data_IF_731919976353
#
_entry.id   IF_731919976353
#
_cell.length_a   1.000
_cell.length_b   1.000
_cell.length_c   1.000
_cell.angle_alpha   90.00
_cell.angle_beta   90.00
_cell.angle_gamma   90.00
#
_symmetry.space_group_name_H-M   'P 1'
#
loop_
_entity.id
_entity.type
_entity.pdbx_description
1 polymer ?
#
# COMPACT_ATOMS: atom_id res chain seq x y z
N UNK A 1 -14.51 2.41 -22.34
CA UNK A 1 -14.32 3.19 -21.18
C UNK A 1 -13.43 4.09 -20.87
N UNK A 2 -14.35 4.67 -20.04
CA UNK A 2 -13.24 6.12 -19.39
C UNK A 2 -12.37 5.96 -19.03
N UNK A 3 -11.52 6.64 -19.02
CA UNK A 3 -9.88 6.36 -18.62
C UNK A 3 -10.04 6.91 -16.73
N UNK A 4 -9.56 5.92 -15.80
CA UNK A 4 -9.71 6.14 -14.68
C UNK A 4 -8.60 7.51 -14.29
N UNK A 5 -9.46 8.16 -13.54
CA UNK A 5 -8.93 9.29 -12.64
C UNK A 5 -8.19 9.13 -12.24
N UNK A 6 -7.50 8.03 -10.78
CA UNK A 6 -6.60 7.39 -10.00
C UNK A 6 -5.63 6.63 -10.64
N UNK A 7 -4.61 7.08 -9.54
CA UNK A 7 -3.17 6.11 -9.46
C UNK A 7 -2.74 5.03 -9.03
N UNK A 8 -2.78 4.03 -9.75
CA UNK A 8 -2.40 2.46 -9.20
C UNK A 8 -0.77 2.59 -9.29
N UNK A 9 -0.22 2.18 -8.19
CA UNK A 9 1.44 2.51 -8.48
C UNK A 9 1.66 0.54 -7.86
N UNK A 10 1.95 -0.24 -8.75
CA UNK A 10 2.22 -1.72 -8.11
C UNK A 10 3.69 -1.81 -7.57
N UNK A 11 4.41 -2.37 -6.61
CA UNK A 11 5.58 -2.20 -6.34
C UNK A 11 5.93 -3.57 -6.02
N UNK A 12 7.30 -3.81 -6.48
CA UNK A 12 7.83 -5.54 -6.72
C UNK A 12 8.00 -6.33 -5.38
N UNK A 13 8.08 -5.60 -4.13
CA UNK A 13 8.68 -5.74 -2.73
C UNK A 13 10.11 -5.14 -2.32
N UNK A 14 10.31 -5.52 -1.22
CA UNK A 14 11.87 -4.83 -1.03
C UNK A 14 11.69 -3.43 -0.70
N UNK A 15 10.93 -2.72 -0.54
CA UNK A 15 11.31 -1.27 -0.92
C UNK A 15 12.09 -0.54 0.03
N UNK A 16 12.68 0.09 -0.32
CA UNK A 16 13.28 1.49 0.82
C UNK A 16 12.47 2.24 1.87
N UNK A 17 12.53 1.40 2.66
CA UNK A 17 12.29 2.75 3.76
C UNK A 17 13.09 3.17 5.10
N UNK A 18 13.85 3.42 4.41
CA UNK A 18 15.20 4.07 5.34
C UNK A 18 15.73 3.61 6.48
N UNK A 19 16.38 2.88 6.60
CA UNK A 19 17.08 2.05 7.54
C UNK A 19 17.60 3.02 8.29
N UNK A 20 18.20 2.86 9.67
CA UNK A 20 19.00 3.77 10.78
C UNK A 20 20.22 2.82 10.30
N UNK A 21 20.91 1.88 9.75
CA UNK A 21 21.94 1.61 9.43
C UNK A 21 22.18 1.61 8.06
N UNK A 22 21.35 2.19 7.07
CA UNK A 22 21.98 3.10 5.82
C UNK A 22 22.54 4.13 5.95
N UNK A 23 23.03 4.84 7.18
CA UNK A 23 23.34 6.29 7.67
C UNK A 23 25.05 6.28 7.35
N UNK A 24 25.43 4.99 7.29
CA UNK A 24 27.11 4.90 6.53
C UNK A 24 27.00 5.16 5.30
N UNK A 25 26.17 4.95 4.31
CA UNK A 25 26.52 4.96 3.30
C UNK A 25 25.82 6.64 2.75
N UNK A 26 27.09 7.54 2.86
CA UNK A 26 26.55 9.20 2.40
C UNK A 26 25.36 9.16 1.43
N UNK A 27 25.53 7.93 0.72
CA UNK A 27 23.66 8.21 -0.22
C UNK A 27 22.63 7.56 -0.03
N UNK A 28 22.73 6.82 1.51
CA UNK A 28 21.02 6.59 1.50
C UNK A 28 20.43 7.43 1.90
N UNK A 29 20.17 8.61 2.20
CA UNK A 29 19.64 9.85 2.23
C UNK A 29 18.80 9.90 0.84
N UNK A 30 19.36 10.14 -0.08
CA UNK A 30 19.04 10.33 -1.36
C UNK A 30 18.74 9.25 -2.37
N UNK A 31 18.69 7.71 -1.90
CA UNK A 31 17.93 6.75 -2.46
C UNK A 31 16.94 6.97 -1.94
N UNK A 32 16.63 7.22 -0.48
CA UNK A 32 15.11 7.07 0.21
C UNK A 32 14.52 8.05 -0.38
N UNK A 33 15.10 9.84 -0.81
CA UNK A 33 14.29 10.75 -1.17
C UNK A 33 13.80 10.20 -2.93
N UNK A 34 15.04 9.42 -3.28
CA UNK A 34 14.31 9.04 -4.98
C UNK A 34 13.86 7.86 -4.91
N UNK A 35 13.36 7.23 -3.92
CA UNK A 35 12.81 5.95 -3.48
C UNK A 35 10.92 6.04 -3.97
N UNK A 36 10.48 4.63 -4.52
CA UNK A 36 9.46 4.59 -4.55
C UNK A 36 8.28 5.19 -3.19
N UNK A 37 8.76 5.75 -2.34
CA UNK A 37 7.57 6.46 -1.38
C UNK A 37 7.44 7.31 -1.49
N UNK A 38 8.67 8.00 -2.09
CA UNK A 38 8.69 9.88 -2.37
C UNK A 38 8.09 10.00 -3.42
N UNK A 39 8.12 8.96 -4.60
CA UNK A 39 7.11 8.56 -5.79
C UNK A 39 5.74 8.79 -5.33
N UNK A 40 5.24 8.35 -4.30
CA UNK A 40 3.69 8.04 -3.92
C UNK A 40 3.70 9.11 -3.37
N UNK A 41 4.28 10.15 -2.52
CA UNK A 41 3.60 11.06 -2.06
C UNK A 41 3.57 12.10 -3.08
N UNK A 42 4.82 12.34 -4.54
CA UNK A 42 4.53 13.09 -5.21
C UNK A 42 3.25 13.64 -6.56
N UNK A 43 3.07 12.07 -6.36
CA UNK A 43 1.15 11.57 -7.11
C UNK A 43 0.39 12.21 -5.97
N UNK A 44 0.22 12.07 -5.10
CA UNK A 44 -0.77 12.02 -4.05
C UNK A 44 -1.02 13.69 -3.98
N UNK A 45 0.15 14.61 -4.41
CA UNK A 45 -0.07 15.92 -4.30
C UNK A 45 1.58 16.99 -4.31
N UNK A 46 1.48 17.84 -5.12
CA UNK A 46 2.59 18.72 -4.55
C UNK A 46 2.47 20.38 -3.82
N UNK A 47 0.66 20.01 -3.69
CA UNK A 47 0.53 21.01 -3.05
C UNK A 47 -0.69 21.24 -1.57
N UNK A 48 -0.50 19.79 -1.03
CA UNK A 48 -1.26 19.60 0.22
C UNK A 48 -0.16 18.49 0.61
N UNK A 49 -0.29 18.42 2.37
CA UNK A 49 -0.03 17.28 3.25
C UNK A 49 -0.84 16.44 2.58
N UNK A 50 -0.23 14.92 2.30
CA UNK A 50 -0.69 14.05 1.67
C UNK A 50 -1.67 12.94 3.15
N UNK A 51 -2.93 12.36 3.10
CA UNK A 51 -3.42 12.11 4.21
C UNK A 51 -3.00 10.28 3.75
N UNK A 52 -2.04 9.34 4.35
CA UNK A 52 -1.69 8.67 3.75
C UNK A 52 -2.52 7.63 4.64
N UNK A 53 -3.24 6.41 4.40
CA UNK A 53 -3.41 4.61 5.23
C UNK A 53 -3.21 3.91 4.81
N UNK A 54 -2.12 3.27 5.63
CA UNK A 54 -1.10 2.53 5.62
C UNK A 54 -2.00 1.48 6.03
N UNK A 55 -2.78 -0.03 5.09
CA UNK A 55 -3.38 -1.16 4.96
C UNK A 55 -2.53 -2.13 5.41
N UNK A 56 -2.62 -2.88 6.73
CA UNK A 56 -1.10 -4.04 7.20
C UNK A 56 -2.18 -5.36 7.08
N UNK A 57 -3.15 -5.41 6.33
CA UNK A 57 -3.96 -6.76 6.49
C UNK A 57 -3.37 -7.64 6.18
N UNK A 58 -2.12 -8.05 5.01
CA UNK A 58 -1.73 -8.93 4.80
C UNK A 58 -0.58 -9.47 5.45
N UNK A 59 0.20 -8.45 6.52
CA UNK A 59 1.03 -8.85 7.11
C UNK A 59 0.88 -9.48 8.27
N UNK A 60 1.71 -10.92 8.67
CA UNK A 60 1.52 -11.13 10.22
C UNK A 60 2.22 -10.10 11.06
N UNK A 61 2.89 -8.66 11.26
CA UNK A 61 3.46 -7.95 12.24
C UNK A 61 2.65 -6.77 11.72
N UNK A 62 1.20 -6.35 12.23
CA UNK A 62 0.91 -5.25 11.31
C UNK A 62 1.01 -3.86 12.15
N UNK A 63 1.36 -3.66 13.26
CA UNK A 63 1.64 -2.63 14.12
C UNK A 63 3.71 -2.53 13.96
N UNK A 64 3.86 -3.25 13.74
CA UNK A 64 5.67 -2.94 13.23
C UNK A 64 5.65 -2.39 11.71
N UNK A 65 5.06 -3.45 11.02
CA UNK A 65 4.75 -2.70 9.61
C UNK A 65 4.32 -1.70 9.64
N UNK A 66 3.30 -1.08 10.06
CA UNK A 66 3.06 0.48 9.80
C UNK A 66 4.12 1.52 10.80
N UNK A 67 4.24 1.44 11.52
CA UNK A 67 5.28 1.95 11.97
C UNK A 67 6.53 2.10 11.63
N UNK A 68 7.27 1.04 10.69
CA UNK A 68 8.10 1.84 9.20
C UNK A 68 7.53 2.25 9.10
N UNK A 69 6.30 2.23 8.28
CA UNK A 69 6.41 3.49 7.08
C UNK A 69 5.73 4.45 7.57
N UNK A 70 5.21 5.01 9.25
CA UNK A 70 4.75 5.92 9.10
C UNK A 70 6.42 7.26 9.42
N UNK A 71 7.45 5.92 10.25
CA UNK A 71 8.99 6.84 9.91
C UNK A 71 9.48 6.92 8.92
N UNK A 72 9.15 5.99 8.10
CA UNK A 72 9.42 6.44 6.45
C UNK A 72 9.33 7.69 6.02
N UNK A 73 7.94 7.81 6.02
CA UNK A 73 6.38 8.65 5.03
C UNK A 73 7.10 10.01 6.13
N UNK A 74 7.13 10.23 7.62
CA UNK A 74 7.82 11.20 7.95
C UNK A 74 9.04 11.79 7.94
N UNK A 75 9.87 11.19 7.45
CA UNK A 75 11.14 11.72 6.77
C UNK A 75 10.83 12.32 5.54
N UNK A 76 10.45 12.14 4.88
CA UNK A 76 9.53 12.40 3.42
C UNK A 76 8.59 13.91 3.76
N UNK A 77 8.54 14.17 5.17
CA UNK A 77 7.73 15.45 5.47
C UNK A 77 5.95 14.99 5.52
N UNK A 78 5.74 14.30 5.27
CA UNK A 78 4.53 13.64 5.54
C UNK A 78 4.14 13.47 6.76
N UNK A 79 2.73 13.94 7.67
CA UNK A 79 2.43 13.85 8.97
C UNK A 79 1.07 13.27 9.12
N UNK A 80 -0.02 13.36 8.45
CA UNK A 80 -0.75 12.30 8.65
C UNK A 80 -0.84 11.04 7.78
N UNK A 81 -0.52 10.39 8.80
CA UNK A 81 0.19 8.98 8.20
C UNK A 81 -0.69 7.97 9.06
N UNK A 82 -2.03 7.37 8.83
CA UNK A 82 -2.88 7.06 9.75
C UNK A 82 -2.35 4.95 9.15
N UNK A 83 -3.06 4.17 10.34
CA UNK A 83 -2.81 2.69 10.19
C UNK A 83 -4.34 2.23 9.97
N UNK A 84 -4.80 1.53 9.12
CA UNK A 84 -6.25 0.71 8.91
C UNK A 84 -5.61 -0.98 8.97
N UNK A 85 -5.74 -1.33 10.21
CA UNK A 85 -5.35 -2.13 10.83
C UNK A 85 -6.83 -3.61 10.84
N UNK A 86 -6.96 -3.58 9.29
CA UNK A 86 -8.13 -4.99 9.16
C UNK A 86 -7.38 -5.60 9.31
N UNK A 87 -8.43 -7.17 10.42
CA UNK A 87 -8.03 -7.82 11.08
C UNK A 87 -8.86 -9.13 9.94
N UNK A 88 -10.56 -8.75 9.89
CA UNK A 88 -11.73 -9.57 9.82
C UNK A 88 -12.30 -8.72 9.05
N UNK A 89 -13.16 -9.19 8.32
CA UNK A 89 -13.75 -8.90 7.37
C UNK A 89 -14.83 -8.14 7.45
N UNK A 90 -15.38 -8.25 8.55
CA UNK A 90 -16.78 -6.93 9.34
C UNK A 90 -15.85 -5.70 10.03
N UNK A 91 -14.65 -5.90 9.83
CA UNK A 91 -13.91 -4.47 10.13
C UNK A 91 -13.72 -3.71 9.28
N UNK A 92 -13.88 -4.00 8.05
CA UNK A 92 -13.47 -3.12 6.81
C UNK A 92 -14.89 -2.31 6.81
N UNK A 93 -15.85 -3.24 6.73
CA UNK A 93 -17.48 -2.14 6.64
C UNK A 93 -17.61 -1.43 7.82
N UNK A 94 -16.60 -1.17 8.82
CA UNK A 94 -17.10 -0.69 10.14
C UNK A 94 -17.15 0.93 9.66
N UNK A 95 -17.86 2.01 10.14
CA UNK A 95 -18.44 3.05 9.84
C UNK A 95 -16.96 3.81 9.81
N UNK A 96 -16.55 3.57 11.22
CA UNK A 96 -14.77 4.17 11.50
C UNK A 96 -13.86 4.37 10.03
N UNK A 97 -13.87 2.89 9.88
CA UNK A 97 -12.91 2.66 8.70
C UNK A 97 -13.45 3.17 7.29
N UNK A 98 -14.44 3.61 6.91
CA UNK A 98 -15.09 3.86 6.05
C UNK A 98 -15.30 5.30 6.01
N UNK A 99 -15.10 6.31 7.35
CA UNK A 99 -14.76 7.30 7.05
C UNK A 99 -13.42 7.78 6.61
N UNK A 100 -12.19 6.91 7.57
CA UNK A 100 -11.26 7.36 6.86
C UNK A 100 -10.54 6.87 5.54
N UNK A 101 -11.38 6.36 4.81
CA UNK A 101 -11.34 5.56 3.60
C UNK A 101 -11.71 7.21 2.57
N UNK A 102 -12.61 7.97 2.99
CA UNK A 102 -13.48 8.30 2.48
C UNK A 102 -12.16 9.67 2.63
N UNK A 103 -11.99 9.96 3.79
CA UNK A 103 -11.12 11.47 4.03
C UNK A 103 -9.51 11.25 3.32
N UNK A 104 -8.98 10.46 3.11
CA UNK A 104 -7.46 9.74 2.74
C UNK A 104 -7.21 10.28 1.28
N UNK A 105 -6.49 10.33 1.07
CA UNK A 105 -5.45 10.53 -0.42
C UNK A 105 -4.82 9.37 -1.12
N UNK A 106 -5.05 8.32 -0.27
CA UNK A 106 -3.54 7.50 -0.51
C UNK A 106 -3.57 6.22 0.28
N UNK A 107 -3.99 5.19 -0.03
CA UNK A 107 -4.03 3.81 0.61
C UNK A 107 -2.71 3.04 0.11
N UNK A 108 -2.08 2.96 0.95
CA UNK A 108 -1.07 1.79 0.83
C UNK A 108 -1.53 0.33 1.35
N UNK A 109 -1.68 -0.59 0.68
CA UNK A 109 -1.09 -1.66 1.07
C UNK A 109 0.11 -2.32 1.10
N UNK A 110 0.44 -2.98 2.39
CA UNK A 110 1.55 -3.36 3.06
C UNK A 110 1.40 -4.89 1.76
N UNK A 111 3.17 -5.37 2.17
CA UNK A 111 3.43 -6.62 1.77
C UNK A 111 3.08 -7.89 2.82
N UNK A 112 2.98 -9.31 2.57
CA UNK A 112 2.65 -10.34 3.38
C UNK A 112 1.61 -11.47 3.06
N UNK A 113 0.88 -12.19 3.46
CA UNK A 113 -0.06 -12.99 2.50
C UNK A 113 -0.99 -11.84 1.43
N UNK A 114 -1.30 -12.13 0.52
CA UNK A 114 -1.99 -11.97 -0.54
C UNK A 114 -3.46 -12.57 -0.30
N UNK A 115 -3.48 -13.86 -0.15
CA UNK A 115 -4.61 -14.50 -0.37
C UNK A 115 -5.01 -14.18 1.06
N UNK A 116 -4.76 -13.55 2.41
CA UNK A 116 -5.39 -13.08 3.32
C UNK A 116 -5.77 -11.69 3.36
N UNK A 117 -4.85 -11.01 2.12
CA UNK A 117 -5.53 -9.36 1.61
C UNK A 117 -7.20 -9.63 0.94
N UNK A 118 -7.19 -10.70 0.23
CA UNK A 118 -8.40 -10.60 -0.72
C UNK A 118 -9.22 -11.36 -0.20
N UNK A 119 -9.37 -12.50 1.13
CA UNK A 119 -10.15 -13.00 1.80
C UNK A 119 -11.11 -11.67 2.86
N UNK A 120 -10.16 -10.97 3.32
CA UNK A 120 -10.40 -10.28 4.13
C UNK A 120 -11.38 -9.05 3.46
N UNK A 121 -10.45 -8.28 2.77
CA UNK A 121 -11.12 -7.31 1.91
C UNK A 121 -12.16 -7.19 0.58
N UNK A 122 -12.27 -8.61 -0.15
CA UNK A 122 -12.38 -9.03 -1.31
C UNK A 122 -14.58 -8.70 -1.06
N UNK A 123 -14.59 -7.65 -1.86
CA UNK A 123 -16.78 -8.18 -1.88
C UNK A 123 -17.06 -7.44 -0.80
N UNK A 124 -16.12 -6.49 -0.03
CA UNK A 124 -16.52 -5.75 0.80
C UNK A 124 -16.54 -4.04 0.59
N UNK A 125 -17.75 -3.47 0.94
CA UNK A 125 -17.83 -1.95 1.15
C UNK A 125 -16.59 -0.83 0.56
N UNK A 126 -15.54 -1.44 1.81
CA UNK A 126 -14.41 -0.39 1.52
C UNK A 126 -13.95 -0.88 -0.21
N UNK A 127 -13.95 -1.92 -0.77
CA UNK A 127 -13.11 -2.18 -2.07
C UNK A 127 -14.43 -1.48 -2.92
N UNK A 128 -15.61 -1.20 -2.50
CA UNK A 128 -16.25 -0.83 -3.78
C UNK A 128 -16.13 0.78 -3.53
N UNK A 129 -15.63 1.15 -2.71
CA UNK A 129 -15.65 3.29 -2.41
C UNK A 129 -14.36 2.85 -2.95
N UNK A 130 -13.18 1.90 -2.46
CA UNK A 130 -11.98 2.40 -3.11
C UNK A 130 -11.85 2.41 -4.58
N UNK A 131 -13.02 1.75 -5.74
CA UNK A 131 -12.77 1.41 -7.15
C UNK A 131 -13.34 2.69 -7.42
N UNK A 132 -14.48 2.72 -6.97
CA UNK A 132 -15.24 4.27 -6.83
C UNK A 132 -14.09 5.45 -7.00
N UNK A 133 -13.41 5.49 -6.04
CA UNK A 133 -12.59 6.70 -5.86
C UNK A 133 -11.98 6.73 -6.95
N UNK A 134 -11.02 5.59 -7.42
CA UNK A 134 -10.10 5.30 -8.63
C UNK A 134 -10.64 5.78 -9.77
N UNK A 135 -11.87 5.08 -9.94
CA UNK A 135 -12.30 5.37 -11.31
C UNK A 135 -12.67 7.61 -11.80
N UNK A 136 -12.66 8.10 -10.30
CA UNK A 136 -13.55 8.96 -10.47
C UNK A 136 -12.95 10.33 -9.88
N UNK A 137 -11.50 9.87 -8.86
CA UNK A 137 -10.94 10.58 -8.41
C UNK A 137 -9.39 11.14 -8.51
N UNK A 138 -8.87 11.98 -8.09
CA UNK A 138 -7.55 11.70 -8.32
C UNK A 138 -7.23 11.38 -6.74
N UNK A 139 -7.17 9.91 -6.69
CA UNK A 139 -6.29 8.80 -5.72
C UNK A 139 -5.68 8.08 -5.80
N UNK A 140 -4.39 7.42 -5.10
CA UNK A 140 -3.51 7.10 -5.31
C UNK A 140 -3.78 5.76 -4.45
N UNK A 141 -3.84 4.55 -4.86
CA UNK A 141 -3.67 3.32 -4.81
C UNK A 141 -2.38 2.14 -4.54
N UNK A 142 -1.48 2.30 -3.82
CA UNK A 142 0.00 1.96 -3.90
C UNK A 142 -0.40 0.13 -2.89
N UNK A 143 0.72 -0.28 -3.52
CA UNK A 143 0.90 -1.83 -2.91
C UNK A 143 2.16 -2.62 -2.83
N UNK A 144 2.39 -3.12 -1.90
CA UNK A 144 4.00 -3.80 -1.86
C UNK A 144 3.97 -5.50 -2.34
N UNK A 145 4.64 -6.07 -2.96
CA UNK A 145 4.49 -7.03 -3.15
C UNK A 145 2.78 -8.09 -3.17
N UNK A 146 2.31 -8.40 -1.56
CA UNK A 146 1.50 -9.01 -1.84
C UNK A 146 0.37 -8.12 -2.18
N UNK A 147 0.97 -6.59 -1.79
CA UNK A 147 -0.40 -5.89 -1.95
C UNK A 147 -0.18 -5.16 -3.33
N UNK A 148 0.62 -5.75 -4.21
CA UNK A 148 0.58 -5.30 -5.88
C UNK A 148 0.41 -6.63 -6.22
N UNK A 149 0.51 -7.85 -6.02
CA UNK A 149 -0.17 -8.98 -5.96
C UNK A 149 -1.85 -8.93 -6.33
N UNK A 150 -2.35 -8.33 -5.09
CA UNK A 150 -3.72 -8.51 -5.04
C UNK A 150 -4.30 -7.63 -6.11
N UNK A 151 -3.55 -6.25 -6.39
CA UNK A 151 -4.53 -5.34 -7.76
C UNK A 151 -4.70 -6.18 -9.10
N UNK A 152 -4.11 -7.03 -9.15
CA UNK A 152 -4.62 -8.05 -10.65
C UNK A 152 -6.02 -8.79 -10.41
N UNK A 153 -6.85 -8.86 -11.56
CA UNK A 153 -7.90 -9.46 -11.58
C UNK A 153 -7.85 -11.30 -11.52
N UNK A 154 -6.32 -11.63 -11.95
CA UNK A 154 -5.75 -12.99 -12.07
C UNK A 154 -4.68 -12.67 -11.13
N UNK A 155 -4.49 -13.41 -9.76
CA UNK A 155 -3.38 -13.36 -9.21
C UNK A 155 -2.65 -13.98 -8.95
N UNK A 156 -1.25 -14.08 -8.96
CA UNK A 156 -0.09 -15.25 -9.37
C UNK A 156 -0.35 -15.15 -7.30
N UNK A 157 -0.64 -16.71 -7.39
CA UNK A 157 -0.50 -16.94 -5.64
C UNK A 157 0.59 -17.88 -5.02
N UNK A 158 1.05 -18.12 -6.16
CA UNK A 158 2.15 -18.84 -5.10
C UNK A 158 3.26 -19.64 -6.47
N UNK A 159 4.32 -19.67 -6.72
CA UNK A 159 5.18 -21.11 -7.65
C UNK A 159 5.93 -21.48 -6.42
N UNK A 160 6.08 -22.77 -7.20
CA UNK A 160 7.33 -23.80 -6.47
C UNK A 160 8.56 -23.61 -7.57
N UNK A 161 9.56 -22.88 -6.92
CA UNK A 161 10.92 -23.00 -8.11
C UNK A 161 11.27 -24.17 -8.05
N UNK A 162 11.36 -25.01 -7.35
CA UNK A 162 11.44 -26.71 -7.83
C UNK A 162 11.17 -27.57 -8.53
N UNK A 163 9.32 -27.05 -8.74
CA UNK A 163 9.01 -27.67 -9.60
C UNK A 163 8.97 -26.66 -11.10
N UNK A 164 9.04 -25.37 -11.06
CA UNK A 164 9.15 -24.43 -12.01
C UNK A 164 10.31 -25.07 -12.84
N UNK A 165 11.50 -26.07 -12.62
CA UNK A 165 12.23 -26.72 -13.74
C UNK A 165 12.00 -27.71 -14.73
N UNK A 166 10.73 -28.62 -14.31
CA UNK A 166 10.07 -29.99 -14.80
C UNK A 166 9.49 -29.45 -15.87
N UNK A 167 10.18 -29.36 -17.26
CA UNK A 167 9.74 -29.89 -18.84
C UNK A 167 8.23 -30.55 -18.80
N UNK A 168 7.28 -29.90 -18.66
CA UNK A 168 5.80 -31.04 -19.19
C UNK A 168 6.50 -31.78 -20.10
#
# INVERSE_FOLDING_TARGET
>A
MQLPKGVLIAVGGAEDKGSDEEKERQNSLDFFKQGILNEIVGICGKKSEPKIEVVTTASSIPDEVAQVYKKSFKKLGCIDIGHLKITRREEADSKKILERLEKCNCILFSGGDQLRLCSVLGGTEFMDILRERYETEHFVIAGTSAGAAAMSNTMICGGDETKAYLKG
#
